data_IF_375359059532
#
_entry.id   IF_375359059532
#
_cell.length_a   1.000
_cell.length_b   1.000
_cell.length_c   1.000
_cell.angle_alpha   90.00
_cell.angle_beta   90.00
_cell.angle_gamma   90.00
#
_symmetry.space_group_name_H-M   'P 1'
#
loop_
_entity.id
_entity.type
_entity.pdbx_description
1 polymer ?
#
# COMPACT_ATOMS: atom_id res chain seq x y z
N UNK A 1 -1.20 14.32 -2.78
CA UNK A 1 0.21 13.83 -2.82
C UNK A 1 -0.29 13.77 -4.68
N UNK A 2 0.09 15.20 -4.79
CA UNK A 2 -0.27 15.96 -6.37
C UNK A 2 0.72 14.77 -7.39
N UNK A 3 2.00 14.57 -7.13
CA UNK A 3 2.63 14.06 -8.45
C UNK A 3 1.97 12.53 -8.44
N UNK A 4 2.03 11.75 -7.24
CA UNK A 4 1.37 10.70 -7.07
C UNK A 4 0.15 10.58 -8.03
N UNK A 5 -0.66 11.35 -7.62
CA UNK A 5 -1.99 11.22 -8.61
C UNK A 5 -2.51 11.99 -10.27
N UNK A 6 -1.03 12.50 -10.81
CA UNK A 6 -0.73 12.46 -11.68
C UNK A 6 -0.16 11.80 -12.38
N UNK A 7 0.56 10.64 -11.79
CA UNK A 7 1.33 9.58 -12.26
C UNK A 7 -0.23 8.80 -12.47
N UNK A 8 -0.72 8.29 -11.51
CA UNK A 8 -1.64 7.55 -11.77
C UNK A 8 -2.78 7.67 -12.57
N UNK A 9 -3.08 9.21 -12.79
CA UNK A 9 -3.92 9.32 -13.98
C UNK A 9 -3.49 8.83 -15.62
N UNK A 10 -2.36 9.61 -15.19
CA UNK A 10 -1.34 8.99 -17.19
C UNK A 10 -1.20 7.66 -17.13
N UNK A 11 -0.70 7.04 -16.26
CA UNK A 11 -0.57 5.50 -16.65
C UNK A 11 -1.61 4.59 -16.31
N UNK A 12 -2.58 4.82 -15.59
CA UNK A 12 -4.00 3.56 -15.55
C UNK A 12 -4.13 3.10 -16.60
N UNK A 13 -4.09 3.72 -17.94
CA UNK A 13 -4.88 2.97 -18.86
C UNK A 13 -3.78 1.54 -19.45
N UNK A 14 -2.45 2.56 -19.30
CA UNK A 14 -1.37 1.61 -19.80
C UNK A 14 -0.81 0.28 -19.12
N UNK A 15 -1.67 0.62 -17.83
CA UNK A 15 -1.70 -0.68 -16.56
C UNK A 15 0.44 -1.24 -16.84
N UNK A 16 0.82 -0.50 -16.56
CA UNK A 16 2.86 -0.72 -16.75
C UNK A 16 2.95 -1.83 -15.77
N UNK A 17 2.63 -2.00 -14.35
CA UNK A 17 2.92 -3.09 -13.15
C UNK A 17 1.77 -4.10 -13.71
N UNK A 18 0.99 -4.38 -14.60
CA UNK A 18 0.27 -5.42 -14.76
C UNK A 18 1.30 -6.87 -14.68
N UNK A 19 1.02 -7.91 -14.15
CA UNK A 19 1.36 -8.92 -13.55
C UNK A 19 2.63 -8.47 -12.67
N UNK A 20 3.58 -7.53 -12.22
CA UNK A 20 4.13 -7.39 -11.25
C UNK A 20 3.27 -7.87 -9.76
N UNK A 21 4.23 -8.48 -9.28
CA UNK A 21 3.55 -9.04 -7.49
C UNK A 21 4.89 -8.30 -6.34
N UNK A 22 4.16 -7.31 -5.60
CA UNK A 22 5.25 -6.43 -5.52
C UNK A 22 4.99 -6.69 -3.68
N UNK A 23 6.02 -6.81 -2.88
CA UNK A 23 6.16 -6.96 -1.28
C UNK A 23 6.52 -5.60 -1.00
N UNK A 24 5.39 -5.05 -0.16
CA UNK A 24 5.87 -3.60 0.61
C UNK A 24 6.23 -4.20 1.73
N UNK A 25 7.44 -3.73 2.26
CA UNK A 25 7.85 -3.33 3.88
C UNK A 25 8.19 -1.99 4.37
N UNK A 26 7.03 -0.81 4.58
CA UNK A 26 7.17 0.68 4.60
C UNK A 26 6.31 1.01 5.71
N UNK A 27 6.46 2.13 6.77
CA UNK A 27 5.38 2.62 7.46
C UNK A 27 4.24 2.57 6.70
N UNK A 28 2.82 2.20 7.46
CA UNK A 28 1.23 1.83 6.85
C UNK A 28 0.86 3.13 7.27
N UNK A 29 0.62 4.62 6.44
CA UNK A 29 0.01 5.51 7.17
C UNK A 29 -0.65 6.36 5.47
N UNK A 30 -1.58 7.09 6.02
CA UNK A 30 -2.32 7.35 4.86
C UNK A 30 -1.24 7.84 3.31
N UNK A 31 -0.28 8.23 3.23
CA UNK A 31 0.31 8.60 2.74
C UNK A 31 0.97 7.18 2.04
N UNK A 32 1.22 6.33 2.79
CA UNK A 32 1.51 5.43 1.64
C UNK A 32 0.13 4.29 1.14
N UNK A 33 -1.15 4.75 1.62
CA UNK A 33 -2.48 3.82 0.91
C UNK A 33 -2.04 4.57 0.18
N UNK A 34 -2.05 5.61 -0.63
CA UNK A 34 -2.14 6.57 -1.62
C UNK A 34 -1.49 5.87 -3.00
N UNK A 35 -0.17 5.48 -1.88
CA UNK A 35 1.17 5.00 -3.02
C UNK A 35 0.71 3.35 -3.77
N UNK A 36 -0.03 2.37 -2.55
CA UNK A 36 -0.08 1.27 -2.38
C UNK A 36 -1.34 0.95 -3.32
N UNK A 37 -2.43 2.12 -2.99
CA UNK A 37 -3.25 2.39 -4.60
C UNK A 37 -2.84 2.72 -5.81
N UNK A 38 -2.10 3.01 -5.29
CA UNK A 38 -1.80 3.75 -7.03
C UNK A 38 -0.79 2.18 -8.25
N UNK A 39 -0.36 1.60 -7.00
CA UNK A 39 0.53 0.36 -7.57
C UNK A 39 -0.38 -0.57 -8.09
N UNK A 40 -1.66 -1.08 -7.43
CA UNK A 40 -2.55 -1.66 -7.70
C UNK A 40 -3.86 -0.94 -9.02
N UNK A 41 -4.10 0.45 -9.08
CA UNK A 41 -4.43 0.97 -10.04
C UNK A 41 -3.94 0.88 -11.45
N UNK A 42 -1.76 0.72 -10.99
CA UNK A 42 -1.35 0.67 -12.45
C UNK A 42 -1.02 -0.91 -12.97
N UNK A 43 -1.76 -1.69 -11.99
CA UNK A 43 -2.26 -3.15 -12.39
C UNK A 43 -1.23 -4.24 -11.19
N UNK A 44 -0.30 -3.84 -10.48
CA UNK A 44 0.23 -4.61 -9.15
C UNK A 44 -0.90 -5.77 -8.70
N UNK A 45 -0.16 -6.51 -8.76
CA UNK A 45 -1.02 -7.34 -7.61
C UNK A 45 -0.23 -7.02 -6.12
N UNK A 46 -0.13 -6.76 -4.68
CA UNK A 46 0.25 -5.85 -3.85
C UNK A 46 0.40 -6.90 -2.69
N UNK A 47 1.07 -6.78 -1.67
CA UNK A 47 0.99 -7.38 -0.39
C UNK A 47 1.97 -6.52 0.57
N UNK A 48 1.52 -6.32 1.52
CA UNK A 48 2.47 -5.39 2.45
C UNK A 48 2.08 -5.61 3.88
N UNK A 49 3.25 -4.90 4.54
CA UNK A 49 3.86 -5.16 6.14
C UNK A 49 4.34 -3.51 6.49
N UNK A 50 4.72 -3.49 7.43
CA UNK A 50 4.61 -2.30 7.97
C UNK A 50 6.61 -2.51 8.37
N UNK A 51 7.34 -1.58 8.24
CA UNK A 51 8.81 -1.58 8.98
C UNK A 51 9.10 -1.07 10.02
N UNK A 52 7.89 -0.52 10.84
CA UNK A 52 8.02 -0.60 12.40
C UNK A 52 6.86 -0.62 12.99
N UNK A 53 7.16 -1.57 14.60
CA UNK A 53 6.01 -1.81 15.14
C UNK A 53 5.34 -1.14 15.66
N UNK A 54 5.23 0.68 15.93
CA UNK A 54 5.12 1.63 16.42
C UNK A 54 4.51 2.77 14.97
N UNK A 55 5.05 3.03 13.76
CA UNK A 55 4.27 3.52 12.71
C UNK A 55 3.24 2.99 12.00
N UNK A 56 2.46 2.24 11.94
CA UNK A 56 0.66 1.71 11.57
C UNK A 56 -0.07 2.40 11.98
N UNK A 57 -0.61 3.54 11.32
CA UNK A 57 -2.28 4.07 11.72
C UNK A 57 -3.22 2.87 11.06
N UNK A 58 -3.66 2.10 12.55
CA UNK A 58 -4.50 1.34 12.27
C UNK A 58 -5.75 1.63 11.52
N UNK A 59 -6.40 2.42 11.54
CA UNK A 59 -7.67 2.84 10.82
C UNK A 59 -7.20 3.17 8.85
N UNK A 60 -5.94 3.13 8.81
CA UNK A 60 -5.41 2.96 7.37
C UNK A 60 -4.94 1.73 6.79
N UNK A 61 -5.06 1.21 7.31
CA UNK A 61 -4.39 -0.65 7.54
C UNK A 61 -6.01 -1.31 7.41
N UNK A 62 -7.08 -0.94 8.21
CA UNK A 62 -8.26 -1.48 7.84
C UNK A 62 -9.09 -1.31 7.01
N UNK A 63 -8.46 0.25 6.47
CA UNK A 63 -9.23 0.51 5.30
C UNK A 63 -8.39 -0.06 3.84
N UNK A 64 -7.63 -0.21 3.64
CA UNK A 64 -6.46 -1.29 2.74
C UNK A 64 -7.26 -2.53 3.02
N UNK A 65 -6.99 -2.98 4.22
CA UNK A 65 -7.79 -4.32 4.41
C UNK A 65 -9.41 -4.81 3.89
N UNK A 66 -10.07 -3.54 4.28
CA UNK A 66 -11.59 -3.51 3.40
C UNK A 66 -11.49 -3.28 2.02
N UNK A 67 -10.36 -2.78 1.38
CA UNK A 67 -10.03 -2.63 -0.37
C UNK A 67 -9.94 -3.90 -0.82
N UNK A 68 -9.65 -4.97 -0.33
CA UNK A 68 -9.11 -6.16 -0.30
C UNK A 68 -7.60 -6.31 -0.92
N UNK A 69 -7.15 -5.18 -0.32
CA UNK A 69 -5.11 -5.74 -0.22
C UNK A 69 -4.90 -6.16 0.85
N UNK A 70 -4.00 -7.08 0.62
CA UNK A 70 -3.17 -8.09 2.15
C UNK A 70 -2.28 -6.73 2.59
N UNK A 71 -2.54 -6.48 4.06
CA UNK A 71 -2.22 -5.70 5.04
C UNK A 71 -1.69 -6.73 5.90
N UNK A 72 -0.56 -6.58 6.45
CA UNK A 72 -0.05 -7.45 7.56
C UNK A 72 0.83 -6.35 8.87
N UNK A 73 -0.10 -5.44 9.20
CA UNK A 73 0.64 -4.71 10.22
C UNK A 73 -0.54 -3.95 10.84
N UNK A 74 -0.16 -3.25 12.21
CA UNK A 74 -1.37 -2.71 13.25
C UNK A 74 0.23 -2.20 14.21
N UNK A 75 -0.65 -1.27 15.14
CA UNK A 75 0.07 -0.60 15.58
C UNK A 75 0.56 -1.17 16.92
N UNK A 76 1.94 -1.43 17.36
CA UNK A 76 2.15 -1.94 18.51
C UNK A 76 2.19 -3.64 18.42
N UNK A 77 2.64 -4.12 17.15
CA UNK A 77 2.90 -5.33 16.93
C UNK A 77 3.96 -5.59 17.62
N UNK A 78 4.89 -7.18 18.08
CA UNK A 78 5.84 -7.69 18.23
C UNK A 78 6.66 -7.71 17.35
N UNK A 79 8.20 -7.75 17.81
CA UNK A 79 9.19 -8.85 17.10
C UNK A 79 9.11 -9.59 16.01
N UNK A 80 8.27 -10.28 16.77
CA UNK A 80 7.90 -11.81 16.18
C UNK A 80 6.80 -11.69 15.55
N UNK A 81 5.86 -11.01 15.39
CA UNK A 81 4.51 -10.82 14.39
C UNK A 81 5.27 -10.04 13.01
#
# INVERSE_FOLDING_TARGET
>A
MPGIMTLRKRAKEEKPLKGAHIVGCTHVNAQSAVLIETLVQLGATVRWAACNIYSTQNAVAAALAEAGIPIFAWRGETEEE
#
